data_IF_668225445098
#
_entry.id   IF_668225445098
#
_cell.length_a   1.000
_cell.length_b   1.000
_cell.length_c   1.000
_cell.angle_alpha   90.00
_cell.angle_beta   90.00
_cell.angle_gamma   90.00
#
_symmetry.space_group_name_H-M   'P 1'
#
loop_
_entity.id
_entity.type
_entity.pdbx_description
1 polymer ?
#
# COMPACT_ATOMS: atom_id res chain seq x y z
N UNK A 1 -7.53 14.88 -0.39
CA UNK A 1 -7.41 14.60 -2.00
C UNK A 1 -6.36 15.13 -2.91
N UNK A 2 -5.86 13.76 -3.83
CA UNK A 2 -4.80 14.39 -4.22
C UNK A 2 -5.03 13.84 -5.87
N UNK A 3 -5.91 14.63 -6.67
CA UNK A 3 -6.54 13.82 -7.54
C UNK A 3 -5.45 14.51 -9.27
N UNK A 4 -4.43 15.28 -8.79
CA UNK A 4 -3.25 15.36 -9.58
C UNK A 4 -1.59 14.76 -9.44
N UNK A 5 -1.58 13.87 -8.33
CA UNK A 5 -0.50 12.73 -7.69
C UNK A 5 -0.41 11.79 -8.79
N UNK A 6 0.79 11.71 -9.36
CA UNK A 6 0.55 10.45 -10.38
C UNK A 6 2.22 9.67 -9.37
N UNK A 7 2.70 8.88 -10.05
CA UNK A 7 3.83 7.85 -9.64
C UNK A 7 5.44 8.74 -9.79
N UNK A 8 5.29 9.83 -10.05
CA UNK A 8 6.29 10.45 -10.86
C UNK A 8 6.71 11.44 -9.38
N UNK A 9 5.38 12.09 -9.01
CA UNK A 9 5.16 13.09 -7.87
C UNK A 9 5.55 11.83 -6.60
N UNK A 10 5.17 10.77 -6.51
CA UNK A 10 5.32 9.86 -5.35
C UNK A 10 6.93 9.41 -5.73
N UNK A 11 7.21 8.82 -6.06
CA UNK A 11 8.50 8.87 -6.02
C UNK A 11 9.78 10.12 -6.34
N UNK A 12 9.30 11.01 -6.40
CA UNK A 12 9.91 12.49 -6.06
C UNK A 12 9.93 12.75 -4.81
N UNK A 13 9.13 12.61 -4.28
CA UNK A 13 8.51 12.61 -2.47
C UNK A 13 9.24 11.53 -1.54
N UNK A 14 9.48 10.35 -2.32
CA UNK A 14 10.15 8.78 -1.20
C UNK A 14 11.57 9.32 -1.17
N UNK A 15 12.26 9.67 -2.92
CA UNK A 15 13.31 9.87 -3.18
C UNK A 15 14.20 11.34 -1.64
N UNK A 16 13.08 12.06 -1.72
CA UNK A 16 13.67 13.21 -0.80
C UNK A 16 13.43 13.27 0.69
N UNK A 17 12.62 12.20 0.81
CA UNK A 17 12.06 11.74 2.05
C UNK A 17 12.36 10.36 2.63
N UNK A 18 13.59 9.88 2.78
CA UNK A 18 13.70 8.65 2.73
C UNK A 18 13.43 7.96 4.42
N UNK A 19 13.34 8.84 5.33
CA UNK A 19 12.68 8.23 6.80
C UNK A 19 11.37 8.71 7.03
N UNK A 20 10.25 8.63 6.26
CA UNK A 20 8.92 8.60 6.51
C UNK A 20 9.06 7.61 7.02
N UNK A 21 7.77 7.81 8.31
CA UNK A 21 7.13 7.05 8.87
C UNK A 21 5.73 6.50 8.89
N UNK A 22 4.84 7.12 7.79
CA UNK A 22 3.56 7.44 7.90
C UNK A 22 3.54 8.31 6.46
N UNK A 23 2.95 7.52 5.29
CA UNK A 23 2.41 7.85 4.26
C UNK A 23 1.14 8.09 3.78
N UNK A 24 0.18 8.76 3.60
CA UNK A 24 -0.97 9.19 3.30
C UNK A 24 -1.48 10.02 2.04
N UNK A 25 -1.81 8.95 0.97
CA UNK A 25 -2.62 9.57 -0.47
C UNK A 25 -3.95 8.99 -0.38
N UNK A 26 -4.75 10.47 -0.94
CA UNK A 26 -6.49 10.02 -1.12
C UNK A 26 -6.49 10.59 -2.55
N UNK A 27 -7.60 9.49 -2.98
CA UNK A 27 -8.19 9.92 -4.00
C UNK A 27 -8.01 10.07 -5.25
N UNK A 28 -6.05 9.73 -5.26
CA UNK A 28 -5.20 10.28 -6.13
C UNK A 28 -5.13 8.90 -7.54
N UNK A 29 -6.23 9.78 -8.53
CA UNK A 29 -6.56 8.70 -9.72
C UNK A 29 -5.34 8.01 -10.80
N UNK A 30 -4.25 8.39 -10.72
CA UNK A 30 -2.94 8.41 -11.37
C UNK A 30 -2.04 7.69 -10.94
N UNK A 31 -2.54 7.47 -9.27
CA UNK A 31 -1.45 6.06 -8.88
C UNK A 31 -1.40 4.94 -8.80
N UNK A 32 -0.50 4.21 -9.57
CA UNK A 32 -0.46 2.73 -10.14
C UNK A 32 -0.03 1.82 -8.93
N UNK A 33 0.14 0.54 -9.14
CA UNK A 33 0.75 -0.60 -8.40
C UNK A 33 2.16 0.19 -8.70
N UNK A 34 2.70 1.01 -9.39
CA UNK A 34 4.32 1.32 -9.15
C UNK A 34 4.59 2.13 -7.98
N UNK A 35 3.73 3.13 -7.43
CA UNK A 35 4.00 4.29 -6.57
C UNK A 35 4.32 3.17 -5.08
N UNK A 36 3.16 2.35 -5.55
CA UNK A 36 3.42 1.28 -3.62
C UNK A 36 4.83 0.75 -3.96
N UNK A 37 5.59 0.16 -4.55
CA UNK A 37 6.86 -0.46 -4.83
C UNK A 37 7.91 0.67 -4.48
N UNK A 38 7.61 1.82 -5.07
CA UNK A 38 8.57 3.38 -4.70
C UNK A 38 8.40 3.67 -3.53
N UNK A 39 7.05 3.35 -2.89
CA UNK A 39 7.50 4.16 -1.43
C UNK A 39 8.16 2.28 -0.60
N UNK A 40 7.37 2.01 -0.77
CA UNK A 40 7.79 0.61 0.28
C UNK A 40 9.55 0.38 -0.22
N UNK A 41 9.58 0.01 -1.42
CA UNK A 41 11.73 0.44 -1.89
C UNK A 41 12.23 1.38 -1.15
N UNK A 42 11.45 2.78 -1.01
CA UNK A 42 12.74 3.79 -0.44
C UNK A 42 12.96 3.82 0.93
N UNK A 43 11.36 3.91 1.42
CA UNK A 43 11.25 4.29 2.87
C UNK A 43 11.36 3.26 3.60
N UNK A 44 12.38 2.16 3.93
CA UNK A 44 12.76 1.60 4.72
C UNK A 44 12.31 1.34 6.53
N UNK A 45 11.93 2.80 6.62
CA UNK A 45 11.33 3.09 8.40
C UNK A 45 9.71 3.35 7.96
N UNK A 46 9.33 2.68 6.93
CA UNK A 46 8.02 3.28 6.99
C UNK A 46 7.16 2.40 7.89
N UNK A 47 5.90 2.37 8.47
CA UNK A 47 5.29 1.78 9.28
C UNK A 47 3.51 1.82 8.80
N UNK A 48 3.21 2.95 8.29
CA UNK A 48 1.96 3.57 7.87
C UNK A 48 2.02 3.38 6.57
N UNK A 49 0.99 3.21 5.67
CA UNK A 49 0.81 3.21 4.05
C UNK A 49 -0.68 3.64 4.06
N UNK A 50 -1.37 4.56 3.61
CA UNK A 50 -3.00 4.53 3.17
C UNK A 50 -3.06 5.25 1.80
N UNK A 51 -3.30 4.02 1.15
CA UNK A 51 -3.74 4.56 -0.14
C UNK A 51 -5.31 4.40 -0.19
N UNK A 52 -6.12 5.41 -0.42
CA UNK A 52 -7.26 5.73 -0.10
C UNK A 52 -8.46 5.79 -1.63
N UNK A 53 -8.91 5.53 -1.89
CA UNK A 53 -9.50 5.81 -3.10
C UNK A 53 -8.74 5.93 -4.32
N UNK A 54 -7.93 5.23 -4.34
CA UNK A 54 -7.04 4.94 -5.85
C UNK A 54 -7.40 4.36 -6.69
N UNK A 55 -8.23 4.56 -7.46
CA UNK A 55 -9.09 3.05 -8.51
C UNK A 55 -8.01 2.70 -9.51
N UNK A 56 -6.48 3.12 -9.75
CA UNK A 56 -5.87 2.60 -10.39
C UNK A 56 -4.49 1.86 -9.84
N UNK A 57 -5.08 1.46 -8.65
CA UNK A 57 -4.35 0.16 -7.93
C UNK A 57 -4.90 -0.72 -8.06
N UNK A 58 -4.02 -2.16 -8.40
CA UNK A 58 -4.66 -2.64 -8.82
C UNK A 58 -4.74 -4.22 -7.47
N UNK A 59 -3.45 -3.71 -7.11
CA UNK A 59 -3.25 -5.14 -6.07
C UNK A 59 -1.65 -5.65 -6.55
N UNK A 60 -1.38 -5.69 -8.03
CA UNK A 60 -0.95 -7.12 -8.29
C UNK A 60 0.35 -7.26 -7.61
N UNK A 61 0.76 -5.93 -7.26
CA UNK A 61 2.72 -5.70 -6.54
C UNK A 61 2.97 -6.49 -5.55
N UNK A 62 1.53 -6.32 -5.05
CA UNK A 62 1.22 -7.34 -3.29
C UNK A 62 2.05 -8.82 -3.35
N UNK A 63 1.80 -9.77 -4.81
CA UNK A 63 2.32 -10.42 -4.91
C UNK A 63 3.55 -10.58 -5.21
N UNK A 64 4.72 -9.67 -5.34
CA UNK A 64 5.83 -10.05 -5.85
C UNK A 64 6.75 -8.60 -4.98
N UNK A 65 5.92 -8.09 -4.00
CA UNK A 65 7.12 -7.27 -3.30
C UNK A 65 7.79 -8.27 -2.79
N UNK A 66 9.14 -7.97 -2.46
CA UNK A 66 10.11 -8.68 -1.49
C UNK A 66 9.37 -8.52 0.24
N UNK A 67 9.35 -9.31 0.86
CA UNK A 67 9.03 -9.09 2.69
C UNK A 67 10.22 -8.42 3.11
N UNK A 68 11.54 -8.39 2.17
CA UNK A 68 12.34 -6.88 3.40
C UNK A 68 11.99 -5.65 2.87
N UNK A 69 11.34 -4.99 2.02
CA UNK A 69 10.88 -3.96 1.85
C UNK A 69 9.85 -4.17 2.99
N UNK A 70 8.89 -4.51 3.31
CA UNK A 70 7.67 -4.44 4.39
C UNK A 70 8.54 -5.08 5.80
N UNK A 71 9.67 -5.02 6.03
CA UNK A 71 10.18 -4.82 7.25
C UNK A 71 9.51 -4.51 8.39
N UNK A 72 9.15 -3.24 8.61
CA UNK A 72 8.64 -2.32 9.24
C UNK A 72 7.49 -1.57 9.40
N UNK A 73 7.05 -1.97 7.94
CA UNK A 73 5.16 -2.03 7.87
C UNK A 73 4.63 -2.88 8.83
N UNK A 74 3.74 -1.99 9.92
CA UNK A 74 2.57 -2.23 10.62
C UNK A 74 1.21 -2.17 9.99
N UNK A 75 0.50 -1.16 8.71
CA UNK A 75 -0.32 -0.79 8.53
C UNK A 75 -0.42 -0.70 6.78
N UNK A 76 -0.93 -1.32 6.26
CA UNK A 76 -1.38 -0.94 4.95
C UNK A 76 -2.67 -0.32 4.79
N UNK A 77 -3.62 0.37 4.26
CA UNK A 77 -5.01 0.53 4.20
C UNK A 77 -5.17 0.93 2.58
N UNK A 78 -6.11 0.01 2.44
CA UNK A 78 -6.83 0.68 0.97
C UNK A 78 -8.44 0.25 0.83
N UNK A 79 -8.98 0.99 1.88
CA UNK A 79 -10.09 1.02 1.63
C UNK A 79 -10.48 2.27 0.44
N UNK A 80 -11.41 2.27 -0.13
CA UNK A 80 -12.28 2.97 -1.13
C UNK A 80 -11.06 2.51 -2.58
N UNK A 81 -10.59 1.62 -2.54
CA UNK A 81 -9.69 0.93 -3.62
C UNK A 81 -10.46 -0.09 -4.63
N UNK A 82 -11.31 0.34 -5.38
CA UNK A 82 -12.43 -0.88 -6.12
C UNK A 82 -11.47 -1.51 -6.66
N UNK A 83 -10.65 -1.61 -6.81
CA UNK A 83 -9.82 -2.54 -8.06
C UNK A 83 -8.22 -3.65 -7.72
N UNK A 84 -8.66 -3.18 -6.39
CA UNK A 84 -7.82 -4.29 -5.47
C UNK A 84 -8.40 -5.45 -4.88
N UNK A 85 -7.98 -6.68 -5.32
CA UNK A 85 -8.96 -7.99 -4.99
C UNK A 85 -8.61 -8.79 -4.09
N UNK A 86 -9.78 -9.06 -2.97
CA UNK A 86 -9.44 -9.72 -2.07
C UNK A 86 -8.44 -10.84 -1.99
N UNK A 87 -8.21 -11.37 -2.74
CA UNK A 87 -7.30 -12.96 -2.63
C UNK A 87 -5.94 -12.23 -2.70
N UNK A 88 -5.47 -11.23 -3.21
CA UNK A 88 -4.22 -10.06 -3.13
C UNK A 88 -3.56 -9.60 -1.65
N UNK A 89 -4.71 -9.50 -0.93
CA UNK A 89 -4.79 -8.57 0.50
C UNK A 89 -4.39 -9.93 1.04
N UNK A 90 -4.91 -10.92 1.15
CA UNK A 90 -5.34 -12.41 1.97
C UNK A 90 -3.55 -13.19 1.43
N UNK A 91 -3.28 -13.39 0.36
CA UNK A 91 -1.89 -13.80 0.24
C UNK A 91 -1.28 -12.75 1.05
N UNK A 92 -1.06 -11.21 0.75
CA UNK A 92 0.08 -10.94 1.88
C UNK A 92 -0.43 -10.99 2.99
N UNK A 93 -1.03 -11.22 3.27
CA UNK A 93 -1.94 -11.30 4.82
C UNK A 93 -0.67 -12.40 5.37
N UNK A 94 -1.60 -13.60 4.90
CA UNK A 94 -0.73 -15.27 5.07
C UNK A 94 0.76 -15.08 5.11
N UNK A 95 1.14 -14.58 4.26
CA UNK A 95 3.01 -14.57 3.91
C UNK A 95 3.53 -13.59 4.77
N UNK A 96 2.29 -12.38 5.40
CA UNK A 96 2.97 -11.45 6.34
C UNK A 96 1.78 -11.15 7.77
N UNK A 97 1.26 -12.10 8.45
CA UNK A 97 0.64 -11.73 9.46
C UNK A 97 1.01 -10.99 10.28
N UNK A 98 1.98 -9.94 10.27
CA UNK A 98 2.54 -9.11 11.31
C UNK A 98 1.92 -7.84 10.33
N UNK A 99 1.75 -7.76 9.40
CA UNK A 99 0.84 -6.45 9.16
C UNK A 99 -0.55 -6.51 9.41
N UNK A 100 -1.03 -5.36 9.59
CA UNK A 100 -2.80 -5.20 9.74
C UNK A 100 -3.30 -4.27 8.23
N UNK A 101 -4.26 -5.16 7.18
CA UNK A 101 -4.39 -4.41 6.48
C UNK A 101 -5.69 -4.13 6.11
N UNK A 102 -6.29 -2.96 5.55
CA UNK A 102 -7.82 -2.62 5.60
C UNK A 102 -8.25 -2.76 4.06
N UNK A 103 -9.06 -3.70 3.96
CA UNK A 103 -9.82 -3.96 2.39
C UNK A 103 -10.62 -2.65 2.25
N UNK A 104 -11.00 -2.58 1.08
CA UNK A 104 -12.32 -1.69 0.32
C UNK A 104 -13.18 -1.07 1.36
N UNK A 105 -13.41 -1.96 2.05
CA UNK A 105 -15.21 -1.88 3.44
C UNK A 105 -14.13 -1.29 4.37
N UNK A 106 -12.98 -0.94 4.82
CA UNK A 106 -12.32 -0.29 5.67
C UNK A 106 -11.96 -1.70 6.68
N UNK A 107 -12.77 -2.87 6.40
CA UNK A 107 -12.62 -4.05 7.22
C UNK A 107 -11.32 -4.72 7.66
N UNK A 108 -10.78 -5.41 8.43
CA UNK A 108 -9.73 -5.94 8.80
C UNK A 108 -9.78 -7.26 8.36
N UNK A 109 -8.66 -7.47 7.41
CA UNK A 109 -8.11 -8.70 6.14
C UNK A 109 -7.72 -9.22 7.25
N UNK A 110 -8.89 -10.35 7.55
CA UNK A 110 -8.28 -11.80 8.64
C UNK A 110 -8.65 -13.07 7.00
N UNK A 111 -7.78 -14.26 8.27
CA UNK A 111 -7.75 -15.34 7.58
C UNK A 111 -8.82 -16.16 8.33
N UNK A 112 -9.72 -16.43 7.79
CA UNK A 112 -10.91 -17.54 8.86
C UNK A 112 -10.53 -18.72 8.55
N UNK A 113 -9.69 -19.02 8.29
CA UNK A 113 -9.02 -20.77 7.59
C UNK A 113 -8.40 -21.42 8.81
N UNK A 114 -7.93 -20.79 9.98
CA UNK A 114 -6.99 -21.00 10.94
C UNK A 114 -7.83 -21.41 12.29
#
# INVERSE_FOLDING_TARGET
>A
ECHFIDDNCVRAIMTMCPRLIDFTCSWAYNLTDESFNEIVMRCQHLRRLSLLGCHQIYGYMLKDVPDTYLRRIEHLNFTQCNQIKDDLLLDLHKRKKSIIILDYYASLVIDDHE
#
